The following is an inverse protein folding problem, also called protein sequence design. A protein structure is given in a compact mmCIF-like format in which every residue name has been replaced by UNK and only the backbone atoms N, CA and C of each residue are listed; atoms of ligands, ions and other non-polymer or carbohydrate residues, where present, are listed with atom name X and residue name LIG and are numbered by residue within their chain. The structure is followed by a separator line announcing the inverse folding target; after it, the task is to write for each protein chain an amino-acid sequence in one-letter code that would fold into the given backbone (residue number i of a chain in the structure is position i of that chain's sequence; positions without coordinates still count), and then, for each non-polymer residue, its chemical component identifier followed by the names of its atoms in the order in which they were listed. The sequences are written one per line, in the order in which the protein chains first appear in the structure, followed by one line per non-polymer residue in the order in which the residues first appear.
data_IF_074033886689
#
_entry.id   IF_074033886689
#
_cell.length_a   1.000
_cell.length_b   1.000
_cell.length_c   1.000
_cell.angle_alpha   90.00
_cell.angle_beta   90.00
_cell.angle_gamma   90.00
#
_symmetry.space_group_name_H-M   'P 1'
#
loop_
_entity.id
_entity.type
_entity.pdbx_description
1 polymer ?
#
# COMPACT_ATOMS: atom_id res chain seq x y z
N UNK A 1 50.64 13.41 31.05
CA UNK A 1 49.38 13.13 31.69
C UNK A 1 48.69 14.09 31.72
N UNK A 2 47.24 14.45 31.22
CA UNK A 2 46.31 15.76 31.49
C UNK A 2 45.03 14.86 31.05
N UNK A 3 44.07 14.89 32.01
CA UNK A 3 43.23 14.85 32.06
C UNK A 3 41.71 16.25 32.04
N UNK A 4 40.94 16.07 30.79
CA UNK A 4 40.18 16.63 30.22
C UNK A 4 39.17 16.85 31.02
N UNK A 5 37.93 18.11 31.13
CA UNK A 5 36.65 17.73 32.10
C UNK A 5 35.77 17.00 31.20
N UNK A 6 34.86 16.51 31.72
CA UNK A 6 33.36 16.41 31.21
C UNK A 6 32.55 17.16 31.16
N UNK A 7 32.21 17.92 30.07
CA UNK A 7 31.09 18.65 30.39
C UNK A 7 29.95 17.64 30.91
N UNK A 8 29.24 18.53 31.96
CA UNK A 8 27.87 18.05 32.27
C UNK A 8 26.79 18.47 31.68
N UNK A 9 25.92 17.67 31.03
CA UNK A 9 24.80 18.23 30.61
C UNK A 9 23.86 18.86 32.06
N UNK A 10 23.71 20.05 31.76
CA UNK A 10 22.62 20.65 32.36
C UNK A 10 21.60 20.73 31.58
N UNK A 11 20.37 20.04 31.59
CA UNK A 11 19.16 20.13 31.19
C UNK A 11 17.97 19.26 31.99
N UNK A 12 18.09 19.07 33.21
CA UNK A 12 16.85 18.38 34.93
C UNK A 12 16.68 20.21 34.93
N UNK A 13 14.89 20.34 35.30
CA UNK A 13 14.40 20.99 35.92
C UNK A 13 13.89 20.71 37.27
N UNK A 14 13.87 21.06 38.11
CA UNK A 14 13.79 20.75 39.95
C UNK A 14 12.67 19.04 40.30
N UNK A 15 12.26 18.86 39.26
CA UNK A 15 10.89 17.95 39.01
C UNK A 15 11.53 16.86 38.82
N UNK A 16 12.53 16.56 38.08
CA UNK A 16 12.91 15.06 37.92
C UNK A 16 12.15 14.22 36.64
N UNK A 17 10.85 15.14 36.12
CA UNK A 17 10.41 14.97 34.78
C UNK A 17 11.19 15.46 33.40
N UNK A 18 11.51 14.37 33.04
CA UNK A 18 12.04 14.48 31.16
C UNK A 18 10.40 15.20 30.65
N UNK A 19 10.88 16.08 30.72
CA UNK A 19 9.89 17.08 29.92
C UNK A 19 9.76 16.31 28.12
N UNK A 20 8.85 15.85 27.99
CA UNK A 20 8.46 14.74 27.60
C UNK A 20 8.04 16.10 26.18
N UNK A 21 8.70 16.56 25.37
CA UNK A 21 8.97 17.40 23.87
C UNK A 21 7.59 16.90 23.39
N UNK A 22 6.45 17.45 23.52
CA UNK A 22 5.37 17.38 23.06
C UNK A 22 5.94 17.32 21.11
N UNK A 23 5.72 16.25 20.87
CA UNK A 23 6.15 15.47 19.34
C UNK A 23 5.34 16.55 18.56
N UNK A 24 5.40 17.91 18.13
CA UNK A 24 4.68 18.17 17.29
C UNK A 24 4.18 17.49 15.88
N UNK A 25 2.77 17.31 16.16
CA UNK A 25 2.02 16.51 15.21
C UNK A 25 2.37 16.62 13.65
N UNK A 26 3.09 16.20 12.93
CA UNK A 26 4.04 15.85 11.67
C UNK A 26 2.01 16.54 10.53
N UNK A 27 2.20 17.61 10.21
CA UNK A 27 1.28 18.20 9.16
C UNK A 27 1.36 16.86 7.76
N UNK A 28 -0.23 15.86 7.66
CA UNK A 28 -0.98 15.17 6.42
C UNK A 28 -1.07 16.26 5.73
N UNK A 29 -1.65 17.50 5.64
CA UNK A 29 -2.03 18.57 4.74
C UNK A 29 -1.24 19.94 4.74
N UNK A 30 -1.18 19.89 3.66
CA UNK A 30 -0.83 21.75 3.18
C UNK A 30 -2.19 21.98 2.85
N UNK A 31 -3.05 23.14 3.28
CA UNK A 31 -4.22 23.93 3.03
C UNK A 31 -3.43 25.31 2.05
N UNK A 32 -2.58 26.01 1.05
CA UNK A 32 -2.46 27.01 0.91
C UNK A 32 -3.66 27.64 0.03
N UNK A 33 -4.53 28.98 0.28
CA UNK A 33 -5.52 29.58 -0.67
C UNK A 33 -5.60 28.64 -1.82
N UNK A 34 -4.70 28.77 -2.70
CA UNK A 34 -4.71 28.26 -4.54
C UNK A 34 -4.24 26.94 -4.35
N UNK A 35 -3.41 26.08 -4.00
CA UNK A 35 -3.20 24.12 -3.37
C UNK A 35 -3.43 24.01 -2.11
N UNK A 36 -4.32 22.83 -2.92
CA UNK A 36 -4.19 21.81 -1.45
C UNK A 36 -3.09 20.38 -1.76
N UNK A 37 -2.39 20.08 -0.76
CA UNK A 37 -1.92 18.93 -0.81
C UNK A 37 -1.76 17.84 0.40
N UNK A 38 -2.26 16.97 0.34
CA UNK A 38 -2.54 15.83 1.63
C UNK A 38 -2.15 14.57 1.52
N UNK A 39 -1.56 13.85 2.12
CA UNK A 39 -1.92 12.42 2.19
C UNK A 39 -2.59 11.97 3.28
N UNK A 40 -4.11 12.52 3.88
CA UNK A 40 -5.08 12.35 4.54
C UNK A 40 -5.79 11.40 4.11
N UNK A 41 -5.76 10.49 3.51
CA UNK A 41 -6.55 9.34 2.53
C UNK A 41 -6.07 8.10 2.52
N UNK A 42 -7.31 6.80 2.51
CA UNK A 42 -6.86 5.42 2.32
C UNK A 42 -4.88 5.23 1.57
N UNK A 43 -4.60 4.80 1.61
CA UNK A 43 -3.35 4.56 0.68
C UNK A 43 -2.31 5.61 0.83
N UNK A 44 -2.72 7.09 1.42
CA UNK A 44 -1.58 7.99 1.47
C UNK A 44 -0.54 7.70 2.59
N UNK A 45 0.52 7.95 1.97
CA UNK A 45 1.76 8.32 2.49
C UNK A 45 2.59 9.14 2.08
N UNK A 46 2.87 10.04 3.35
CA UNK A 46 3.67 11.35 3.24
C UNK A 46 3.10 12.16 4.41
N UNK A 47 4.47 13.47 4.83
CA UNK A 47 4.51 14.29 6.33
C UNK A 47 4.88 15.43 5.69
N UNK A 48 4.52 16.35 6.66
CA UNK A 48 5.34 17.26 6.56
C UNK A 48 5.25 17.86 5.89
N UNK A 49 4.07 18.38 4.82
CA UNK A 49 3.68 19.24 4.08
C UNK A 49 4.15 20.70 4.16
N UNK A 50 5.01 21.49 3.16
CA UNK A 50 4.98 22.24 3.09
C UNK A 50 5.30 23.16 1.43
N UNK A 51 5.37 24.60 1.61
CA UNK A 51 5.97 25.26 0.73
C UNK A 51 6.94 25.77 1.18
N UNK A 52 8.14 25.43 0.59
CA UNK A 52 9.61 26.15 0.21
C UNK A 52 9.74 27.44 -0.64
N UNK A 53 8.60 27.90 -1.66
CA UNK A 53 8.83 28.80 -2.52
C UNK A 53 7.49 28.91 -3.12
N UNK A 54 7.05 29.88 -3.71
CA UNK A 54 6.25 30.28 -4.75
C UNK A 54 5.89 28.93 -5.94
N UNK A 55 4.93 28.15 -5.53
CA UNK A 55 4.64 27.14 -6.57
C UNK A 55 5.58 25.95 -6.03
N UNK A 56 6.34 25.50 -5.16
CA UNK A 56 7.30 25.03 -4.86
C UNK A 56 6.50 24.16 -3.55
N UNK A 57 6.76 23.32 -3.54
CA UNK A 57 6.14 22.20 -2.55
C UNK A 57 7.23 20.72 -2.15
N UNK A 58 7.24 20.40 -0.75
CA UNK A 58 7.43 19.04 -0.55
C UNK A 58 7.30 18.88 0.63
N UNK A 59 7.46 17.36 0.95
CA UNK A 59 6.96 16.87 1.92
C UNK A 59 7.75 15.07 1.74
N UNK A 60 7.79 14.40 2.99
CA UNK A 60 8.77 13.23 3.77
C UNK A 60 7.82 12.18 3.11
N UNK A 61 8.01 11.25 2.24
CA UNK A 61 7.49 9.88 3.06
C UNK A 61 7.36 9.44 3.93
N UNK A 62 6.32 8.78 4.84
CA UNK A 62 6.61 8.25 5.90
C UNK A 62 7.28 6.73 6.06
N UNK A 63 8.13 6.43 7.02
CA UNK A 63 8.86 5.12 6.76
C UNK A 63 8.08 3.85 8.12
N UNK A 64 8.23 2.63 7.23
CA UNK A 64 7.30 1.86 8.30
C UNK A 64 8.39 1.80 9.60
N UNK A 65 7.17 1.56 11.16
CA UNK A 65 7.59 1.59 12.04
C UNK A 65 8.78 0.06 12.16
N UNK A 66 9.33 -0.18 13.36
CA UNK A 66 10.54 -1.51 13.47
C UNK A 66 12.03 -1.56 12.56
N UNK A 67 12.48 -0.32 12.65
CA UNK A 67 13.45 -0.21 11.33
C UNK A 67 14.36 -1.40 10.69
N UNK A 68 13.93 -2.95 11.09
CA UNK A 68 14.99 -3.75 10.67
C UNK A 68 14.43 -4.13 9.43
N UNK A 69 13.16 -4.12 9.00
CA UNK A 69 13.22 -4.40 7.71
C UNK A 69 13.24 -3.68 6.09
N UNK A 70 13.90 -2.52 6.26
CA UNK A 70 13.91 -1.47 5.72
C UNK A 70 14.53 -1.48 4.28
N UNK A 71 15.21 -2.38 4.00
CA UNK A 71 15.54 -2.76 3.11
C UNK A 71 14.70 -2.45 1.09
N UNK A 72 13.67 -1.99 1.15
CA UNK A 72 12.84 -2.23 0.30
C UNK A 72 11.86 -1.28 0.40
N UNK A 73 11.33 -0.71 -0.66
CA UNK A 73 11.28 0.79 -1.36
C UNK A 73 10.24 1.98 -1.09
N UNK A 74 10.65 3.25 -1.03
CA UNK A 74 9.81 4.67 -0.25
C UNK A 74 8.33 4.37 -0.94
N UNK A 75 7.86 4.05 -0.38
CA UNK A 75 6.24 4.50 -1.34
C UNK A 75 6.51 5.83 -0.62
N UNK A 76 5.13 6.59 -1.66
CA UNK A 76 4.63 7.59 -1.38
C UNK A 76 3.44 7.54 -2.14
N UNK A 77 2.09 7.91 -1.52
CA UNK A 77 1.01 8.77 -2.13
C UNK A 77 0.44 10.19 -1.55
N UNK A 78 -0.03 11.05 -2.49
CA UNK A 78 -0.32 12.43 -2.03
C UNK A 78 -1.50 12.73 -2.97
N UNK A 79 -1.82 13.20 -2.86
CA UNK A 79 -3.11 14.39 -3.19
C UNK A 79 -2.96 15.38 -3.93
N UNK A 80 -2.80 16.53 -4.59
CA UNK A 80 -2.83 17.27 -5.09
C UNK A 80 -4.54 18.52 -5.53
N UNK A 81 -4.97 19.30 -5.61
CA UNK A 81 -5.99 20.01 -5.89
C UNK A 81 -5.84 21.55 -6.05
N UNK A 82 -6.21 21.77 -7.18
CA UNK A 82 -6.06 23.55 -7.39
C UNK A 82 -7.98 23.97 -6.98
N UNK A 83 -7.69 25.25 -6.08
CA UNK A 83 -9.03 25.48 -5.59
C UNK A 83 -9.43 26.83 -6.65
N UNK A 84 -8.73 27.16 -7.31
CA UNK A 84 -8.78 28.37 -8.30
C UNK A 84 -10.33 27.74 -8.54
N UNK A 85 -11.12 28.79 -9.55
CA UNK A 85 -11.97 28.43 -10.32
C UNK A 85 -12.53 29.31 -11.88
N UNK A 86 -11.03 29.92 -11.83
CA UNK A 86 -11.62 30.71 -13.52
C UNK A 86 -10.49 29.83 -14.68
N UNK A 87 -11.13 29.30 -15.27
CA UNK A 87 -10.53 28.40 -16.36
C UNK A 87 -9.05 28.88 -16.57
N UNK A 88 -8.54 29.84 -16.53
CA UNK A 88 -7.31 30.65 -16.90
C UNK A 88 -6.11 30.47 -15.85
N UNK A 89 -6.71 30.68 -14.40
CA UNK A 89 -5.99 29.46 -13.25
C UNK A 89 -5.34 28.45 -12.94
N UNK A 90 -4.82 27.89 -13.90
CA UNK A 90 -3.91 27.02 -14.16
C UNK A 90 -2.60 26.92 -13.45
N UNK A 91 -2.27 26.31 -12.33
CA UNK A 91 -1.39 26.24 -11.88
C UNK A 91 -0.14 24.87 -11.63
N UNK A 92 1.61 25.85 -12.48
CA UNK A 92 2.52 25.08 -12.45
C UNK A 92 3.45 24.44 -11.16
N UNK A 93 3.04 23.35 -10.61
CA UNK A 93 3.49 23.47 -9.28
C UNK A 93 5.02 22.52 -9.32
N UNK A 94 5.51 22.21 -8.42
CA UNK A 94 6.87 21.13 -8.26
C UNK A 94 6.66 20.49 -7.03
N UNK A 95 6.35 19.60 -6.99
CA UNK A 95 6.39 19.07 -5.36
C UNK A 95 7.28 17.92 -5.57
N UNK A 96 7.96 17.91 -4.78
CA UNK A 96 9.04 17.33 -3.77
C UNK A 96 9.37 16.40 -2.56
N UNK A 97 8.80 15.23 -3.33
CA UNK A 97 8.92 13.56 -2.18
C UNK A 97 10.90 13.79 -1.58
N UNK A 98 10.96 13.96 -0.49
CA UNK A 98 12.25 14.10 0.22
C UNK A 98 12.29 13.05 1.01
N UNK A 99 13.78 12.45 0.52
CA UNK A 99 14.36 10.92 1.31
C UNK A 99 15.29 12.25 3.00
N UNK A 100 14.98 11.23 4.04
CA UNK A 100 14.83 11.44 5.28
C UNK A 100 16.59 10.77 5.29
N UNK A 101 17.83 11.69 4.83
CA UNK A 101 18.76 11.19 4.48
C UNK A 101 19.55 10.91 5.89
N UNK A 102 19.68 11.62 6.83
CA UNK A 102 20.14 11.19 8.50
C UNK A 102 20.29 9.19 8.18
N UNK A 103 19.61 8.97 7.96
CA UNK A 103 19.22 7.15 8.05
C UNK A 103 19.60 6.70 6.60
N UNK A 104 20.09 7.05 5.72
CA UNK A 104 19.81 6.13 3.96
C UNK A 104 20.75 5.22 4.22
N UNK A 105 20.27 4.47 4.08
CA UNK A 105 20.93 2.91 3.04
C UNK A 105 20.79 2.66 1.47
N UNK A 106 21.32 1.65 0.86
CA UNK A 106 21.72 1.70 -0.55
C UNK A 106 20.14 1.27 -1.81
N UNK A 107 19.19 1.51 -1.33
CA UNK A 107 17.94 1.80 -2.07
C UNK A 107 17.56 2.68 -2.39
N UNK A 108 18.11 3.77 -1.64
CA UNK A 108 17.19 5.18 -2.52
C UNK A 108 18.17 4.99 -3.76
N UNK A 109 19.44 4.31 -4.10
CA UNK A 109 20.17 4.67 -4.91
C UNK A 109 20.37 3.91 -5.95
N UNK A 110 19.56 2.91 -6.82
CA UNK A 110 19.79 2.21 -8.25
C UNK A 110 18.40 2.02 -8.68
N UNK A 111 17.52 2.69 -8.99
CA UNK A 111 16.23 2.93 -9.59
C UNK A 111 15.63 3.98 -10.21
N UNK A 112 16.91 4.85 -11.30
CA UNK A 112 16.62 6.11 -11.88
C UNK A 112 15.42 6.19 -12.80
N UNK A 113 14.22 5.35 -13.00
CA UNK A 113 13.76 4.89 -13.51
C UNK A 113 12.20 5.06 -13.07
N UNK A 114 12.08 5.95 -12.40
CA UNK A 114 10.44 5.90 -11.35
C UNK A 114 9.55 6.40 -12.00
N UNK A 115 8.70 5.43 -12.33
CA UNK A 115 7.48 5.02 -12.85
C UNK A 115 6.81 5.67 -11.67
N UNK A 116 5.52 6.59 -11.97
CA UNK A 116 4.86 7.43 -11.42
C UNK A 116 3.60 7.08 -11.91
N UNK A 117 2.62 7.44 -11.03
CA UNK A 117 0.71 6.84 -11.23
C UNK A 117 0.33 8.11 -11.03
N UNK A 118 -0.62 8.36 -11.82
CA UNK A 118 -1.81 9.84 -11.45
C UNK A 118 -2.94 9.17 -12.08
N UNK A 119 -3.67 9.12 -10.40
CA UNK A 119 -4.78 8.79 -9.95
C UNK A 119 -6.01 9.67 -10.76
N UNK A 120 -7.19 9.70 -11.35
CA UNK A 120 -8.27 10.77 -11.67
C UNK A 120 -8.86 10.49 -10.38
N UNK A 121 -9.94 11.47 -10.27
CA UNK A 121 -11.20 11.24 -9.49
C UNK A 121 -12.48 10.35 -10.36
N UNK A 122 -12.27 10.33 -11.54
CA UNK A 122 -13.02 8.88 -12.43
C UNK A 122 -12.51 7.59 -12.23
N UNK A 123 -11.72 7.12 -11.28
CA UNK A 123 -10.82 6.05 -11.38
C UNK A 123 -10.10 6.22 -12.65
N UNK A 124 -9.84 6.52 -13.41
CA UNK A 124 -8.58 6.39 -14.62
C UNK A 124 -7.67 6.60 -13.59
N UNK A 125 -6.51 5.25 -14.34
CA UNK A 125 -4.67 5.42 -13.42
C UNK A 125 -4.29 5.56 -15.01
N UNK A 126 -3.35 6.45 -14.87
CA UNK A 126 -2.08 6.93 -16.09
C UNK A 126 -1.01 6.86 -15.45
N UNK A 127 0.03 6.59 -16.28
CA UNK A 127 1.41 6.99 -15.95
C UNK A 127 1.64 8.70 -16.32
N UNK A 128 2.33 9.32 -14.86
CA UNK A 128 2.76 10.84 -15.26
C UNK A 128 3.99 10.44 -16.65
N UNK A 129 4.01 11.95 -17.20
CA UNK A 129 5.11 11.54 -18.25
C UNK A 129 6.48 11.57 -17.46
N UNK A 130 7.28 10.61 -17.79
CA UNK A 130 8.48 10.55 -17.07
C UNK A 130 9.71 12.26 -17.14
N UNK A 131 9.40 12.85 -18.15
CA UNK A 131 9.79 14.48 -18.48
C UNK A 131 9.81 15.46 -17.33
N UNK A 132 8.41 14.86 -16.17
CA UNK A 132 7.78 15.81 -15.23
C UNK A 132 8.41 15.19 -14.32
N UNK A 133 9.21 13.95 -14.26
CA UNK A 133 10.02 14.03 -12.90
C UNK A 133 11.56 14.20 -13.21
N UNK A 134 12.13 14.44 -11.82
CA UNK A 134 13.34 14.93 -11.89
C UNK A 134 14.04 14.04 -10.49
N UNK A 135 14.39 12.92 -10.54
CA UNK A 135 15.02 11.73 -9.38
C UNK A 135 15.96 12.87 -9.16
N UNK A 136 16.66 13.13 -7.95
CA UNK A 136 18.10 13.31 -7.33
C UNK A 136 18.33 12.27 -6.34
N UNK A 137 19.80 11.79 -6.34
CA UNK A 137 20.22 11.17 -5.01
C UNK A 137 19.05 11.31 -3.38
N UNK A 138 18.50 12.70 -3.38
CA UNK A 138 18.10 12.79 -2.78
C UNK A 138 16.40 13.10 -2.57
N UNK A 139 16.01 13.11 -3.60
CA UNK A 139 14.51 14.00 -3.68
C UNK A 139 13.85 13.43 -5.10
N UNK A 140 12.81 13.53 -5.43
CA UNK A 140 11.94 13.11 -6.41
C UNK A 140 11.14 14.33 -6.73
N UNK A 141 11.36 15.13 -7.58
CA UNK A 141 10.91 16.55 -7.88
C UNK A 141 10.05 16.01 -8.89
N UNK A 142 8.72 16.79 -8.72
CA UNK A 142 7.54 16.11 -9.42
C UNK A 142 6.91 17.47 -10.16
N UNK A 143 7.15 17.72 -11.33
CA UNK A 143 6.14 18.84 -12.18
C UNK A 143 4.90 18.40 -12.46
N UNK A 144 3.71 19.89 -11.86
CA UNK A 144 2.38 19.22 -12.21
C UNK A 144 1.81 20.80 -12.80
N UNK A 145 0.81 19.95 -13.89
CA UNK A 145 0.00 21.42 -14.25
C UNK A 145 -1.67 20.82 -13.70
N UNK A 146 -1.62 21.90 -12.92
CA UNK A 146 -3.38 21.30 -12.61
C UNK A 146 -4.03 22.22 -12.69
N UNK A 147 -4.92 21.69 -13.28
CA UNK A 147 -6.07 22.98 -14.01
C UNK A 147 -7.50 23.48 -12.72
N UNK A 148 -7.86 24.44 -12.64
CA UNK A 148 -9.30 24.93 -12.01
C UNK A 148 -9.64 23.84 -11.55
N UNK A 149 -9.80 24.31 -10.17
CA UNK A 149 -10.88 22.84 -10.14
C UNK A 149 -10.63 21.07 -9.75
N UNK A 150 -9.09 20.80 -10.52
CA UNK A 150 -8.64 19.74 -10.67
C UNK A 150 -8.14 18.90 -9.54
N UNK A 151 -8.25 17.84 -9.15
CA UNK A 151 -7.58 17.16 -8.00
C UNK A 151 -7.81 15.55 -8.44
N UNK A 152 -6.46 15.15 -8.28
CA UNK A 152 -5.57 13.82 -8.70
C UNK A 152 -5.09 13.48 -7.63
N UNK A 153 -4.39 11.99 -7.44
CA UNK A 153 -3.47 11.13 -6.70
C UNK A 153 -2.38 11.16 -7.32
N UNK A 154 -1.17 11.22 -7.02
CA UNK A 154 0.30 10.77 -7.45
C UNK A 154 0.65 9.83 -6.31
N UNK A 155 1.43 8.23 -7.28
CA UNK A 155 1.90 7.40 -6.49
C UNK A 155 3.34 6.83 -7.18
N UNK A 156 4.40 6.51 -6.60
CA UNK A 156 5.21 5.83 -7.26
C UNK A 156 5.06 4.15 -6.98
N UNK A 157 3.97 3.43 -6.67
CA UNK A 157 3.75 2.29 -6.80
C UNK A 157 2.15 2.10 -6.87
N UNK A 158 1.75 1.42 -7.70
CA UNK A 158 -0.02 0.68 -8.03
C UNK A 158 -0.38 -0.05 -6.83
N UNK A 159 -1.05 0.97 -6.10
CA UNK A 159 -1.88 0.85 -5.04
C UNK A 159 -3.32 0.76 -4.87
N UNK A 160 -3.87 -0.39 -5.11
CA UNK A 160 -5.63 0.36 -4.89
C UNK A 160 -6.13 -0.10 -3.59
N UNK A 161 -6.81 1.03 -3.06
CA UNK A 161 -7.38 0.48 -1.98
C UNK A 161 -8.17 -0.30 -1.25
N UNK A 162 -8.14 -0.43 -0.26
CA UNK A 162 -8.41 -1.92 0.51
C UNK A 162 -9.84 -1.51 0.57
N UNK A 163 -10.78 -0.46 0.74
CA UNK A 163 -12.23 -0.18 0.31
C UNK A 163 -12.25 -0.81 -1.26
N UNK A 164 -12.29 -0.02 -2.13
CA UNK A 164 -12.68 -0.10 -3.23
C UNK A 164 -12.46 -1.97 -3.87
N UNK A 165 -10.92 -2.31 -3.14
CA UNK A 165 -11.34 -3.63 -3.65
C UNK A 165 -12.06 -4.92 -2.84
N UNK A 166 -12.25 -4.47 -2.27
CA UNK A 166 -13.29 -5.51 -0.60
C UNK A 166 -14.36 -4.89 -1.94
N UNK A 167 -14.92 -4.23 -2.21
CA UNK A 167 -16.10 -3.79 -3.20
C UNK A 167 -16.00 -4.78 -4.21
N UNK A 168 -14.87 -4.71 -5.09
CA UNK A 168 -14.43 -5.43 -6.48
C UNK A 168 -15.22 -6.68 -5.90
N UNK A 169 -14.31 -7.54 -4.73
CA UNK A 169 -14.68 -8.70 -4.20
C UNK A 169 -16.00 -9.07 -4.00
N UNK A 170 -16.93 -8.57 -3.06
CA UNK A 170 -18.07 -8.31 -2.91
C UNK A 170 -18.69 -8.42 -4.22
N UNK A 171 -18.53 -7.42 -5.56
CA UNK A 171 -19.41 -7.15 -6.76
C UNK A 171 -18.90 -8.67 -7.67
N UNK A 172 -17.69 -9.21 -7.77
CA UNK A 172 -17.54 -10.11 -8.09
C UNK A 172 -18.19 -11.37 -7.87
N UNK A 173 -18.40 -12.06 -6.45
CA UNK A 173 -19.14 -12.66 -5.86
C UNK A 173 -20.35 -12.17 -6.25
N UNK A 174 -21.50 -11.43 -6.13
CA UNK A 174 -22.52 -10.75 -5.74
C UNK A 174 -23.03 -10.92 -7.91
N UNK A 175 -22.24 -10.77 -8.89
CA UNK A 175 -22.54 -11.45 -10.05
C UNK A 175 -22.00 -12.87 -10.46
N UNK A 176 -21.66 -13.50 -9.45
CA UNK A 176 -21.10 -14.90 -10.05
C UNK A 176 -22.00 -15.71 -8.54
N UNK A 177 -22.62 -15.59 -7.87
CA UNK A 177 -22.93 -16.15 -6.44
C UNK A 177 -22.93 -17.99 -6.62
N UNK A 178 -23.28 -18.56 -7.56
CA UNK A 178 -23.34 -19.89 -8.10
C UNK A 178 -21.83 -20.42 -8.75
N UNK A 179 -21.22 -19.67 -8.76
CA UNK A 179 -19.50 -19.91 -9.24
C UNK A 179 -18.78 -19.72 -8.44
N UNK A 180 -18.85 -18.63 -7.42
CA UNK A 180 -17.93 -18.32 -6.44
C UNK A 180 -18.30 -18.83 -5.54
N UNK A 181 -17.59 -18.57 -4.25
CA UNK A 181 -17.73 -18.79 -2.86
C UNK A 181 -16.59 -17.89 -2.10
N UNK A 182 -17.40 -16.33 -1.52
CA UNK A 182 -16.38 -15.67 -1.09
C UNK A 182 -16.75 -15.60 0.91
N UNK A 183 -15.65 -16.24 1.01
CA UNK A 183 -15.42 -16.53 2.65
C UNK A 183 -14.66 -15.47 3.64
N UNK A 184 -15.27 -14.78 5.16
CA UNK A 184 -14.27 -14.35 5.55
C UNK A 184 -13.24 -15.14 6.52
N UNK A 185 -12.16 -15.35 6.24
CA UNK A 185 -10.82 -15.88 6.68
C UNK A 185 -10.37 -15.51 8.18
N UNK A 186 -10.76 -14.16 8.07
CA UNK A 186 -9.83 -13.23 9.46
C UNK A 186 -10.40 -11.83 9.59
N UNK A 187 -9.61 -11.13 10.44
CA UNK A 187 -9.47 -9.45 10.60
C UNK A 187 -8.35 -9.41 10.77
N UNK A 188 -7.64 -8.54 10.41
CA UNK A 188 -6.61 -7.71 10.74
C UNK A 188 -6.31 -6.80 12.25
N UNK A 189 -5.81 -6.08 12.77
CA UNK A 189 -5.10 -5.57 14.29
C UNK A 189 -6.07 -4.36 14.15
N UNK A 190 -6.29 -3.70 12.93
CA UNK A 190 -7.33 -2.41 12.96
C UNK A 190 -8.90 -3.12 12.00
N UNK A 191 -8.94 -4.36 12.45
CA UNK A 191 -10.17 -5.22 12.06
C UNK A 191 -10.89 -5.42 10.97
N UNK A 192 -9.88 -4.85 9.64
CA UNK A 192 -10.30 -4.74 8.55
C UNK A 192 -10.46 -6.36 8.24
N UNK A 193 -11.45 -6.90 7.43
CA UNK A 193 -11.69 -8.37 6.95
C UNK A 193 -10.77 -8.88 5.83
N UNK A 194 -10.62 -9.94 6.06
CA UNK A 194 -9.35 -10.63 4.98
C UNK A 194 -10.61 -11.83 4.14
N UNK A 195 -10.29 -11.85 3.11
CA UNK A 195 -11.44 -12.49 2.27
C UNK A 195 -10.17 -13.62 1.38
N UNK A 196 -11.05 -14.74 1.62
CA UNK A 196 -10.99 -15.69 0.24
C UNK A 196 -11.72 -15.74 -0.71
N UNK A 197 -11.63 -15.77 -2.17
CA UNK A 197 -12.81 -16.42 -2.86
C UNK A 197 -12.39 -17.29 -3.41
N UNK A 198 -13.09 -18.52 -3.42
CA UNK A 198 -12.65 -19.47 -4.22
C UNK A 198 -13.72 -19.67 -5.51
N UNK A 199 -13.39 -20.52 -6.30
CA UNK A 199 -14.08 -20.82 -7.40
C UNK A 199 -14.79 -22.19 -6.92
N UNK A 200 -16.07 -21.75 -8.02
CA UNK A 200 -17.20 -23.33 -8.03
C UNK A 200 -17.25 -23.84 -9.74
N UNK A 201 -17.30 -25.00 -9.54
CA UNK A 201 -17.08 -25.20 -11.00
C UNK A 201 -18.94 -25.42 -11.38
N UNK A 202 -19.14 -24.49 -12.41
CA UNK A 202 -20.69 -24.98 -12.89
C UNK A 202 -21.80 -26.08 -12.86
N UNK A 203 -20.65 -27.52 -13.17
CA UNK A 203 -21.35 -28.53 -12.56
C UNK A 203 -20.39 -29.30 -11.76
N UNK A 204 -20.83 -29.05 -10.14
CA UNK A 204 -20.34 -29.62 -9.36
C UNK A 204 -20.55 -31.26 -9.73
N UNK A 205 -18.98 -31.52 -9.74
CA UNK A 205 -18.98 -33.14 -9.81
C UNK A 205 -18.86 -33.70 -8.93
N UNK A 206 -18.97 -34.69 -8.51
CA UNK A 206 -19.36 -35.40 -7.37
C UNK A 206 -17.89 -35.63 -6.69
N UNK A 207 -16.67 -35.53 -7.02
CA UNK A 207 -15.58 -35.87 -6.32
C UNK A 207 -14.47 -34.16 -6.49
N UNK A 208 -15.31 -32.87 -6.32
CA UNK A 208 -14.86 -31.57 -6.76
C UNK A 208 -13.68 -31.39 -4.87
N UNK A 209 -14.69 -31.70 -4.20
CA UNK A 209 -13.67 -31.76 -3.04
C UNK A 209 -12.36 -32.61 -2.69
N UNK A 210 -11.79 -33.09 -3.30
CA UNK A 210 -11.11 -34.69 -3.46
C UNK A 210 -9.81 -33.95 -4.95
N UNK A 211 -10.30 -32.65 -5.64
CA UNK A 211 -9.51 -32.45 -6.08
C UNK A 211 -8.33 -31.48 -5.68
N UNK A 212 -7.14 -31.64 -6.24
CA UNK A 212 -5.86 -30.41 -5.88
C UNK A 212 -6.32 -29.09 -5.76
N UNK A 213 -6.16 -28.59 -4.81
CA UNK A 213 -6.36 -27.04 -4.56
C UNK A 213 -4.87 -26.05 -5.14
N UNK A 214 -5.36 -25.17 -6.36
CA UNK A 214 -3.95 -24.30 -6.62
C UNK A 214 -4.97 -22.95 -5.52
N UNK A 215 -3.73 -22.52 -5.03
CA UNK A 215 -4.34 -21.27 -4.15
C UNK A 215 -3.33 -20.11 -4.63
N UNK A 216 -3.92 -18.92 -5.41
CA UNK A 216 -3.05 -17.80 -5.32
C UNK A 216 -3.49 -16.57 -4.51
N UNK A 217 -2.20 -16.08 -4.43
CA UNK A 217 -2.20 -14.93 -2.93
C UNK A 217 -2.33 -13.56 -3.83
N UNK A 218 -2.63 -12.35 -2.89
CA UNK A 218 -1.49 -11.26 -3.66
C UNK A 218 -0.44 -11.14 -2.08
N UNK A 219 0.32 -10.29 -2.45
CA UNK A 219 1.70 -10.20 -1.55
C UNK A 219 1.52 -9.75 -0.22
N UNK A 220 1.95 -10.10 0.89
CA UNK A 220 1.64 -9.58 1.88
C UNK A 220 2.34 -8.23 2.46
N UNK A 221 3.05 -7.65 1.10
CA UNK A 221 3.30 -6.32 1.30
C UNK A 221 2.69 -5.36 0.92
N UNK A 222 1.86 -4.56 1.53
CA UNK A 222 1.24 -3.71 1.05
C UNK A 222 0.62 -3.16 -0.43
N UNK A 223 2.20 -2.76 -0.51
CA UNK A 223 2.15 -1.36 -1.52
C UNK A 223 2.81 -2.37 -3.19
N UNK A 224 2.89 -3.40 -2.66
CA UNK A 224 3.44 -3.91 -3.88
C UNK A 224 2.24 -5.02 -5.06
N UNK A 225 2.52 -5.56 -6.19
CA UNK A 225 2.02 -5.39 -7.28
C UNK A 225 1.30 -7.16 -7.06
N UNK A 226 1.45 -7.74 -6.00
CA UNK A 226 0.81 -9.13 -6.03
C UNK A 226 -1.02 -8.85 -6.22
N UNK A 227 -1.11 -8.28 -5.30
CA UNK A 227 -2.96 -8.19 -5.54
C UNK A 227 -3.16 -7.96 -7.04
N UNK A 228 -2.43 -6.89 -7.79
CA UNK A 228 -2.93 -6.78 -9.03
C UNK A 228 -3.19 -8.03 -10.07
N UNK A 229 -1.78 -8.72 -10.03
CA UNK A 229 -1.77 -10.07 -10.48
C UNK A 229 -2.53 -10.88 -10.37
N UNK A 230 -2.38 -11.09 -8.13
CA UNK A 230 -3.61 -12.06 -8.40
C UNK A 230 -5.30 -11.34 -9.06
N UNK A 231 -5.32 -10.43 -8.81
CA UNK A 231 -7.21 -9.70 -9.37
C UNK A 231 -7.21 -10.20 -11.18
N UNK A 232 -6.31 -9.64 -11.70
CA UNK A 232 -6.05 -10.12 -13.46
C UNK A 232 -6.34 -11.33 -13.72
N UNK A 233 -5.75 -12.53 -12.43
CA UNK A 233 -5.62 -13.60 -12.84
C UNK A 233 -7.49 -14.43 -12.71
N UNK A 234 -7.93 -13.68 -11.72
CA UNK A 234 -9.33 -13.52 -10.95
C UNK A 234 -10.37 -13.35 -12.00
N UNK A 235 -9.72 -11.97 -12.93
CA UNK A 235 -11.09 -11.41 -13.78
C UNK A 235 -10.95 -12.17 -15.15
N UNK A 236 -9.42 -12.77 -15.65
CA UNK A 236 -8.90 -13.47 -17.22
C UNK A 236 -10.13 -14.86 -16.85
N UNK A 237 -9.97 -15.60 -15.72
CA UNK A 237 -10.67 -16.62 -15.53
C UNK A 237 -12.26 -16.40 -15.29
N UNK A 238 -12.86 -15.28 -14.69
CA UNK A 238 -14.21 -15.14 -14.55
C UNK A 238 -14.24 -14.34 -16.20
N UNK A 239 -14.11 -14.08 -16.95
CA UNK A 239 -14.62 -13.26 -18.15
C UNK A 239 -14.43 -14.07 -19.55
N UNK A 240 -12.91 -15.09 -19.15
CA UNK A 240 -12.26 -15.97 -20.31
C UNK A 240 -12.61 -17.38 -19.99
N UNK A 241 -13.17 -17.92 -18.69
CA UNK A 241 -13.06 -19.09 -17.85
C UNK A 241 -13.61 -19.99 -19.07
N UNK A 242 -14.71 -19.86 -19.42
CA UNK A 242 -15.11 -21.32 -20.76
C UNK A 242 -14.05 -21.64 -22.09
N UNK A 243 -13.24 -20.26 -22.01
CA UNK A 243 -12.09 -20.61 -23.73
C UNK A 243 -11.08 -21.53 -23.13
N UNK A 244 -10.47 -20.68 -21.50
CA UNK A 244 -9.23 -21.23 -21.55
C UNK A 244 -9.37 -22.60 -20.41
N UNK A 245 -10.19 -22.39 -19.39
CA UNK A 245 -10.09 -22.39 -18.01
C UNK A 245 -11.42 -23.81 -17.30
N UNK A 246 -11.71 -24.55 -18.63
CA UNK A 246 -12.63 -25.40 -18.13
C UNK A 246 -12.27 -26.62 -17.89
N UNK A 247 -10.75 -27.35 -18.67
CA UNK A 247 -10.19 -28.04 -18.26
C UNK A 247 -9.47 -27.72 -16.58
N UNK A 248 -9.32 -26.70 -16.71
CA UNK A 248 -8.64 -26.24 -15.01
C UNK A 248 -9.06 -26.13 -14.16
N UNK A 249 -10.71 -25.88 -14.12
CA UNK A 249 -11.39 -25.90 -13.16
C UNK A 249 -12.26 -27.15 -12.84
N UNK A 250 -12.27 -28.12 -14.15
CA UNK A 250 -12.55 -29.16 -13.96
C UNK A 250 -11.44 -30.44 -13.37
N UNK A 251 -9.89 -29.93 -13.63
CA UNK A 251 -9.01 -30.69 -12.93
C UNK A 251 -8.37 -29.79 -11.30
N UNK A 252 -8.67 -29.10 -11.04
CA UNK A 252 -8.16 -28.08 -9.92
C UNK A 252 -9.07 -27.50 -9.37
N UNK A 253 -9.27 -27.24 -8.25
CA UNK A 253 -9.65 -26.36 -7.07
C UNK A 253 -9.10 -25.02 -7.15
N UNK A 254 -9.50 -23.57 -7.74
CA UNK A 254 -8.86 -22.47 -7.19
C UNK A 254 -9.22 -21.30 -6.21
N UNK A 255 -8.53 -21.15 -5.71
CA UNK A 255 -8.80 -20.24 -4.24
C UNK A 255 -7.88 -18.69 -4.55
N UNK A 256 -8.41 -18.15 -4.04
CA UNK A 256 -7.76 -16.60 -4.06
C UNK A 256 -7.21 -15.82 -3.21
N UNK A 257 -6.64 -15.58 -2.32
CA UNK A 257 -6.79 -14.88 -0.88
C UNK A 257 -5.72 -13.41 -1.18
N UNK A 258 -6.77 -12.40 -1.11
CA UNK A 258 -5.99 -10.90 -1.41
C UNK A 258 -6.07 -10.25 -0.17
N UNK A 259 -4.95 -9.10 -0.36
CA UNK A 259 -4.38 -8.57 0.87
C UNK A 259 -4.22 -9.00 2.07
N UNK A 260 -3.23 -9.56 1.82
CA UNK A 260 -2.77 -9.77 3.03
C UNK A 260 -2.54 -9.56 4.30
N UNK A 261 -2.47 -7.88 3.64
CA UNK A 261 -1.64 -6.90 4.93
C UNK A 261 -2.98 -5.98 4.56
N UNK A 262 -3.94 -5.80 5.18
CA UNK A 262 -5.68 -4.49 4.70
C UNK A 262 -4.97 -3.79 5.99
N UNK A 263 -4.58 -3.95 6.84
CA UNK A 263 -4.29 -2.67 7.57
C UNK A 263 -2.74 -1.60 6.94
N UNK A 264 -1.66 -2.35 6.34
CA UNK A 264 -0.71 -1.37 5.96
C UNK A 264 -1.26 -0.80 4.41
N UNK A 265 -2.01 -1.20 3.68
CA UNK A 265 -2.65 -0.54 2.99
C UNK A 265 -3.67 0.68 3.28
N UNK A 266 -4.60 0.59 4.34
CA UNK A 266 -5.16 1.74 4.82
C UNK A 266 -4.49 2.55 5.35
N UNK A 267 -3.43 2.15 6.19
CA UNK A 267 -2.12 3.37 6.44
C UNK A 267 -1.37 4.08 5.73
N UNK A 268 -0.99 3.18 4.30
CA UNK A 268 -0.08 3.47 3.63
C UNK A 268 1.22 3.43 3.58
N UNK A 269 1.22 2.09 4.51
CA UNK A 269 2.65 1.32 5.00
C UNK A 269 2.93 0.69 3.72
N UNK A 270 4.30 0.42 3.97
CA UNK A 270 4.85 -0.63 3.06
C UNK A 270 5.07 -2.06 2.85
N UNK A 271 5.53 -2.52 4.00
CA UNK A 271 6.09 -3.91 4.30
C UNK A 271 5.33 -4.25 5.60
N UNK A 272 4.78 -3.64 6.60
CA UNK A 272 4.40 -3.91 7.54
C UNK A 272 3.21 -3.69 7.70
N UNK A 273 1.84 -3.99 9.09
CA UNK A 273 0.64 -4.20 9.53
C UNK A 273 0.41 -3.15 10.27
N UNK A 274 -0.70 -2.70 10.67
CA UNK A 274 -1.24 -1.58 11.90
C UNK A 274 0.05 -1.30 12.95
N UNK A 275 0.54 -2.89 13.54
CA UNK A 275 1.31 -2.95 14.82
C UNK A 275 3.22 -2.99 14.45
N UNK A 276 3.39 -2.80 13.04
CA UNK A 276 4.75 -2.35 12.58
C UNK A 276 5.09 -3.95 12.47
N UNK A 277 4.25 -5.06 12.38
CA UNK A 277 4.78 -6.08 11.76
C UNK A 277 5.09 -6.79 10.55
N UNK A 278 6.19 -7.19 10.25
CA UNK A 278 5.89 -7.30 8.62
C UNK A 278 5.51 -9.12 8.43
N UNK A 279 4.43 -9.14 7.81
CA UNK A 279 3.69 -10.52 7.99
C UNK A 279 4.13 -11.48 7.28
N UNK A 280 4.99 -11.13 6.14
CA UNK A 280 5.71 -12.26 5.12
C UNK A 280 6.57 -12.40 5.80
N UNK A 281 7.18 -12.33 7.12
CA UNK A 281 8.04 -12.95 7.88
C UNK A 281 7.64 -14.06 8.70
N UNK A 282 5.65 -13.32 8.99
CA UNK A 282 5.19 -13.95 10.00
C UNK A 282 4.74 -15.53 9.66
N UNK A 283 5.40 -16.19 8.45
CA UNK A 283 4.83 -17.45 7.81
C UNK A 283 5.82 -18.61 8.06
N UNK A 284 6.90 -18.39 9.21
CA UNK A 284 7.57 -19.30 10.06
C UNK A 284 6.78 -20.19 10.52
N UNK A 285 6.43 -21.29 10.13
CA UNK A 285 5.37 -22.58 11.16
C UNK A 285 6.76 -22.42 12.50
N UNK A 286 5.24 -22.28 13.30
CA UNK A 286 5.86 -22.41 15.33
C UNK A 286 6.56 -21.25 15.36
N UNK A 287 6.29 -19.66 15.09
CA UNK A 287 6.66 -18.82 15.79
C UNK A 287 6.01 -18.59 16.80
N UNK A 288 6.32 -18.70 18.14
CA UNK A 288 5.24 -18.25 19.77
C UNK A 288 4.21 -16.74 18.92
N UNK A 289 5.14 -15.78 17.87
CA UNK A 289 4.93 -14.36 17.92
C UNK A 289 4.26 -14.33 16.46
N UNK A 290 3.05 -14.83 15.94
CA UNK A 290 2.63 -14.81 14.49
C UNK A 290 2.07 -13.37 14.29
N UNK A 291 1.88 -12.34 13.28
CA UNK A 291 1.05 -11.46 12.94
C UNK A 291 -0.18 -11.95 13.08
N UNK A 292 -1.39 -10.85 13.38
CA UNK A 292 -2.61 -11.62 13.76
C UNK A 292 -3.31 -11.74 12.05
N UNK A 293 -2.87 -11.15 11.11
CA UNK A 293 -3.02 -11.85 9.99
C UNK A 293 -2.53 -12.56 8.85
N UNK A 294 -1.26 -13.03 9.06
CA UNK A 294 -0.77 -14.71 8.94
C UNK A 294 -1.22 -15.56 10.19
N UNK A 295 -1.30 -15.12 11.05
CA UNK A 295 -2.21 -16.75 12.06
C UNK A 295 -3.47 -16.97 11.15
N UNK A 296 -4.37 -15.95 11.20
CA UNK A 296 -5.54 -16.47 10.26
C UNK A 296 -5.79 -16.75 8.84
N UNK A 297 -4.78 -16.49 8.53
CA UNK A 297 -4.51 -17.16 6.84
C UNK A 297 -4.08 -18.43 6.82
N UNK A 298 -2.94 -18.30 7.55
CA UNK A 298 -2.96 -20.30 8.04
C UNK A 298 -3.46 -21.12 8.67
N UNK A 299 -4.36 -20.57 9.45
CA UNK A 299 -5.65 -21.02 10.39
C UNK A 299 -6.71 -21.46 8.82
N UNK A 300 -6.23 -20.57 8.24
CA UNK A 300 -7.48 -20.90 6.76
C UNK A 300 -6.85 -22.14 6.00
N UNK A 301 -5.66 -21.81 5.77
CA UNK A 301 -4.59 -22.94 4.85
C UNK A 301 -4.53 -24.04 5.09
N UNK A 302 -4.32 -24.30 6.46
CA UNK A 302 -4.03 -25.58 7.15
C UNK A 302 -5.46 -26.51 7.53
N UNK A 303 -6.45 -25.75 7.08
CA UNK A 303 -7.92 -26.94 7.03
C UNK A 303 -7.90 -27.15 5.32
N UNK A 304 -7.54 -26.36 4.26
CA UNK A 304 -7.82 -27.42 3.49
C UNK A 304 -6.00 -26.88 2.16
N UNK A 305 -5.35 -27.88 2.62
CA UNK A 305 -3.63 -27.23 2.30
C UNK A 305 -3.75 -27.39 0.52
N UNK A 306 -3.19 -26.53 0.21
CA UNK A 306 -3.00 -26.08 -1.53
C UNK A 306 -1.78 -27.11 -1.82
N UNK A 307 -1.97 -27.61 -2.72
CA UNK A 307 -0.52 -28.55 -3.65
C UNK A 307 0.50 -27.29 -4.10
N UNK A 308 -0.63 -26.64 -4.59
CA UNK A 308 0.39 -25.20 -5.64
C UNK A 308 0.06 -23.30 -4.86
N UNK A 309 0.99 -23.57 -3.99
CA UNK A 309 0.82 -21.94 -3.77
C UNK A 309 1.88 -20.73 -4.63
N UNK A 310 0.87 -19.52 -5.03
CA UNK A 310 1.57 -18.54 -5.93
C UNK A 310 0.96 -17.49 -5.57
N UNK A 311 2.09 -17.00 -4.96
CA UNK A 311 2.10 -15.64 -4.82
C UNK A 311 3.06 -14.46 -5.65
#
# INVERSE_FOLDING_TARGET
MSKKPKKQDKNVDSNGIKSKRRRKRSSKTLINPEIILSSEFETGNGKDFKEYDTDIYGFYPERDPGELYSGQPFYFKFSVKNRLLRPTDIKKITVTAIADYDKIWKGWTSSLNIKLWKYLPNGIIQHLNPRRVKPTRQSIGINLKVSPQESYKISNLLVIPYSDMKDMLLNYHGANPNTTELTKIGVSALENEIYSLRILPKNQSQNYAEKPLILVSGTPQSNEFGDYAALNILSLYLDEGPKYWENLAESFRLEFIFFQNPDGIVEGKNMVNSEGENIFFGFKKHAEECPKECKKIWEHIEKDPPQLYLE
#
